data_IF_383821268042
#
_entry.id   IF_383821268042
#
_cell.length_a   1.000
_cell.length_b   1.000
_cell.length_c   1.000
_cell.angle_alpha   90.00
_cell.angle_beta   90.00
_cell.angle_gamma   90.00
#
_symmetry.space_group_name_H-M   'P 1'
#
loop_
_entity.id
_entity.type
_entity.pdbx_description
1 polymer ?
#
# COMPACT_ATOMS: atom_id res chain seq x y z
N UNK A 1 -21.28 4.14 3.17
CA UNK A 1 -20.51 5.37 4.47
C UNK A 1 -20.46 4.85 5.21
N UNK A 2 -18.56 4.78 5.66
CA UNK A 2 -18.15 4.49 6.76
C UNK A 2 -18.73 4.89 7.85
N UNK A 3 -18.77 4.54 9.35
CA UNK A 3 -19.46 5.11 10.54
C UNK A 3 -17.67 4.57 11.81
N UNK A 4 -17.80 5.69 12.77
CA UNK A 4 -16.86 5.25 14.05
C UNK A 4 -17.16 3.81 14.11
N UNK A 5 -17.56 3.29 14.23
CA UNK A 5 -17.81 1.24 14.72
C UNK A 5 -17.28 0.67 13.58
N UNK A 6 -16.82 1.02 12.74
CA UNK A 6 -16.24 0.80 11.45
C UNK A 6 -14.50 0.57 11.54
N UNK A 7 -14.07 1.21 12.60
CA UNK A 7 -12.49 1.64 13.04
C UNK A 7 -12.25 0.29 13.64
N UNK A 8 -11.29 -0.11 13.26
CA UNK A 8 -10.73 -1.69 14.35
C UNK A 8 -9.88 -1.38 14.90
N UNK A 9 -9.75 -2.01 15.77
CA UNK A 9 -9.07 -1.85 17.58
C UNK A 9 -8.51 -3.14 17.56
N UNK A 10 -7.54 -2.75 18.51
CA UNK A 10 -6.04 -4.06 18.90
C UNK A 10 -5.78 -3.33 19.88
N UNK A 11 -5.96 -4.10 21.29
CA UNK A 11 -5.81 -3.88 22.75
C UNK A 11 -4.00 -4.52 22.59
N UNK A 12 -3.39 -3.38 22.78
CA UNK A 12 -1.72 -4.23 23.04
C UNK A 12 -0.89 -2.85 23.92
N UNK A 13 -0.28 -3.52 25.11
CA UNK A 13 0.18 -2.84 25.92
C UNK A 13 1.72 -2.27 25.13
N UNK A 14 2.16 -1.36 24.74
CA UNK A 14 3.51 -1.25 24.15
C UNK A 14 4.25 -0.36 25.37
N UNK A 15 5.26 -0.85 26.03
CA UNK A 15 6.25 -0.55 27.12
C UNK A 15 6.45 1.14 27.08
N UNK A 16 6.26 2.02 26.14
CA UNK A 16 6.31 2.99 25.79
C UNK A 16 4.67 3.85 26.11
N UNK A 17 4.23 3.52 26.26
CA UNK A 17 2.39 3.66 26.47
C UNK A 17 1.86 4.41 25.12
N UNK A 18 2.36 4.25 23.87
CA UNK A 18 2.08 5.10 22.77
C UNK A 18 0.78 3.60 22.00
N UNK A 19 0.43 4.90 21.05
CA UNK A 19 -0.68 4.41 20.69
C UNK A 19 -0.37 4.79 18.73
N UNK A 20 -0.72 3.85 18.22
CA UNK A 20 -0.52 3.87 16.75
C UNK A 20 -2.22 4.08 16.02
N UNK A 21 -2.13 5.02 15.40
CA UNK A 21 -3.57 5.65 15.05
C UNK A 21 -2.87 5.57 13.32
N UNK A 22 -3.52 4.24 12.49
CA UNK A 22 -3.14 4.50 11.07
C UNK A 22 -4.39 4.18 10.26
N UNK A 23 -4.21 5.28 9.41
CA UNK A 23 -5.73 5.22 8.25
C UNK A 23 -4.48 4.21 6.67
N UNK A 24 -5.26 3.83 6.55
CA UNK A 24 -5.04 3.52 4.97
C UNK A 24 -6.03 4.16 3.89
N UNK A 25 -5.23 4.67 3.07
CA UNK A 25 -6.31 5.26 1.84
C UNK A 25 -6.22 4.65 0.34
N UNK A 26 -6.88 4.61 -0.38
CA UNK A 26 -6.56 3.41 -1.70
C UNK A 26 -6.46 4.38 -2.76
N UNK A 27 -5.34 5.21 -2.03
CA UNK A 27 -4.47 6.35 -3.07
C UNK A 27 -2.65 5.70 -2.81
N UNK A 28 -2.16 5.62 -4.01
CA UNK A 28 -1.32 5.68 -4.19
C UNK A 28 0.01 6.38 -4.92
N UNK A 29 1.47 5.70 -5.38
CA UNK A 29 1.86 6.53 -6.54
C UNK A 29 1.31 5.79 -8.60
N UNK A 30 0.63 4.92 -7.86
CA UNK A 30 0.81 3.99 -9.37
C UNK A 30 -0.67 4.12 -9.31
N UNK A 31 -1.79 4.12 -8.39
CA UNK A 31 -3.25 4.35 -8.68
C UNK A 31 -3.66 5.42 -9.35
N UNK A 32 -4.11 5.48 -10.64
CA UNK A 32 -4.90 6.57 -11.50
C UNK A 32 -6.40 6.33 -11.58
N UNK A 33 -6.98 5.16 -11.52
CA UNK A 33 -8.47 5.02 -12.18
C UNK A 33 -9.15 4.88 -10.84
N UNK A 34 -10.35 5.69 -10.97
CA UNK A 34 -11.17 5.93 -10.02
C UNK A 34 -12.52 5.73 -10.40
N UNK A 35 -13.50 5.29 -9.96
CA UNK A 35 -14.99 5.39 -10.17
C UNK A 35 -15.52 5.89 -8.88
N UNK A 36 -16.33 7.15 -9.22
CA UNK A 36 -16.74 8.05 -8.15
C UNK A 36 -18.45 7.22 -7.79
N UNK A 37 -18.69 7.37 -6.82
CA UNK A 37 -20.08 7.33 -6.92
C UNK A 37 -20.52 6.02 -7.55
N UNK A 38 -19.79 5.29 -7.91
CA UNK A 38 -20.12 4.10 -8.42
C UNK A 38 -20.46 4.20 -10.26
N UNK A 39 -20.30 5.34 -10.72
CA UNK A 39 -20.61 6.32 -12.06
C UNK A 39 -19.80 6.82 -12.68
N UNK A 40 -19.27 7.49 -12.05
CA UNK A 40 -18.29 8.39 -12.85
C UNK A 40 -16.90 8.25 -12.83
N UNK A 41 -16.15 8.04 -14.18
CA UNK A 41 -14.19 6.95 -14.01
C UNK A 41 -13.97 8.89 -13.88
N UNK A 42 -12.91 8.23 -12.92
CA UNK A 42 -11.93 9.52 -12.75
C UNK A 42 -10.30 9.30 -12.71
N UNK A 43 -9.82 10.36 -13.36
CA UNK A 43 -8.65 9.96 -13.56
C UNK A 43 -7.97 10.83 -12.61
N UNK A 44 -6.78 10.15 -11.35
CA UNK A 44 -6.36 10.97 -10.33
C UNK A 44 -5.03 11.70 -11.17
N UNK A 45 -4.34 12.63 -10.81
CA UNK A 45 -3.28 12.48 -10.68
C UNK A 45 -2.23 11.99 -9.88
N UNK A 46 -1.34 11.01 -10.60
CA UNK A 46 0.06 10.21 -9.70
C UNK A 46 0.38 11.15 -8.84
N UNK A 47 0.60 12.10 -8.56
CA UNK A 47 1.19 13.17 -7.80
C UNK A 47 0.67 13.62 -6.47
N UNK A 48 -0.40 13.15 -6.65
CA UNK A 48 -1.60 13.87 -5.45
C UNK A 48 -1.11 13.25 -4.08
N UNK A 49 -1.29 12.12 -4.00
CA UNK A 49 -0.65 11.56 -2.77
C UNK A 49 0.68 11.55 -2.01
N UNK A 50 1.64 11.94 -2.94
CA UNK A 50 3.25 12.56 -2.20
C UNK A 50 2.72 14.08 -1.79
N UNK A 51 1.55 15.02 -2.53
CA UNK A 51 1.53 16.40 -2.46
C UNK A 51 0.66 16.53 -0.70
N UNK A 52 -0.30 15.49 -0.77
CA UNK A 52 -0.85 15.16 -0.05
C UNK A 52 -0.30 15.15 1.24
N UNK A 53 0.61 13.73 1.43
CA UNK A 53 1.65 13.61 2.55
C UNK A 53 2.10 14.72 2.74
N UNK A 54 2.64 15.32 2.00
CA UNK A 54 3.57 16.27 2.73
C UNK A 54 3.06 17.68 3.08
N UNK A 55 1.77 17.89 2.45
CA UNK A 55 0.77 18.80 2.94
C UNK A 55 0.62 18.25 4.91
N UNK A 56 0.33 17.21 4.78
CA UNK A 56 -0.33 16.96 6.25
C UNK A 56 0.61 16.74 7.37
N UNK A 57 2.14 16.72 6.90
CA UNK A 57 3.52 17.11 7.78
C UNK A 57 3.74 18.32 7.75
N UNK A 58 3.61 19.49 7.42
CA UNK A 58 3.26 20.49 7.49
C UNK A 58 2.28 21.03 8.46
N UNK A 59 1.19 20.08 8.80
CA UNK A 59 0.36 20.53 9.46
C UNK A 59 0.45 19.61 11.15
N UNK A 60 0.53 18.19 10.88
CA UNK A 60 0.64 17.63 11.67
C UNK A 60 2.53 16.88 12.63
N UNK A 61 2.98 17.34 12.14
CA UNK A 61 4.01 17.83 12.27
C UNK A 61 5.02 15.98 12.28
N UNK A 62 6.23 15.92 13.55
CA UNK A 62 6.84 14.81 13.65
C UNK A 62 6.00 13.41 14.23
N UNK A 63 4.72 13.53 14.32
CA UNK A 63 3.51 12.62 15.77
C UNK A 63 3.51 11.72 13.76
N UNK A 64 3.12 12.70 12.67
CA UNK A 64 2.54 11.64 11.48
C UNK A 64 3.97 10.59 10.67
N UNK A 65 3.45 9.48 10.40
CA UNK A 65 4.88 9.16 9.91
C UNK A 65 3.79 8.94 8.80
N UNK A 66 4.44 8.84 7.52
CA UNK A 66 3.79 8.50 5.84
C UNK A 66 4.47 7.51 5.49
N UNK A 67 3.33 6.64 4.63
CA UNK A 67 4.62 5.94 3.53
C UNK A 67 3.36 5.63 2.59
N UNK A 68 4.11 6.22 0.95
CA UNK A 68 3.15 6.44 -0.15
C UNK A 68 3.85 4.98 -0.96
N UNK A 69 2.75 4.17 -0.56
CA UNK A 69 3.01 2.96 -1.51
C UNK A 69 2.60 3.20 -2.96
N UNK A 70 2.50 1.65 -3.85
CA UNK A 70 2.26 1.79 -5.21
C UNK A 70 0.38 1.93 -5.47
N UNK A 71 -0.31 1.50 -4.49
CA UNK A 71 -1.54 1.17 -4.43
C UNK A 71 -2.64 1.95 -3.10
N UNK A 72 -1.81 2.01 -1.95
CA UNK A 72 -1.77 2.33 -0.68
C UNK A 72 -1.17 4.03 0.08
N UNK A 73 -2.12 4.83 0.62
CA UNK A 73 -1.14 5.84 1.02
C UNK A 73 -1.39 5.25 2.97
N UNK A 74 -0.60 5.25 3.28
CA UNK A 74 -0.38 4.68 4.73
C UNK A 74 0.08 6.09 5.74
N UNK A 75 -1.08 6.61 6.64
CA UNK A 75 -0.82 7.66 7.57
C UNK A 75 -0.78 7.10 8.97
N UNK A 76 0.16 7.06 9.72
CA UNK A 76 0.06 6.48 11.23
C UNK A 76 0.46 8.12 12.38
N UNK A 77 -0.46 8.33 12.95
CA UNK A 77 -0.25 9.10 13.89
C UNK A 77 -0.08 8.74 15.03
N UNK A 78 1.49 9.29 15.91
CA UNK A 78 1.89 8.25 17.03
C UNK A 78 1.03 9.33 18.11
N UNK A 79 0.65 8.43 18.77
CA UNK A 79 -0.18 9.35 20.36
C UNK A 79 0.30 8.68 21.31
N UNK A 80 -0.07 9.50 22.52
CA UNK A 80 0.08 8.85 23.83
C UNK A 80 -1.32 8.43 24.29
N UNK A 81 -1.77 7.65 25.38
CA UNK A 81 -2.43 6.94 25.98
C UNK A 81 -3.28 8.06 26.77
N UNK A 82 -2.68 9.11 27.42
CA UNK A 82 -3.16 10.65 27.87
C UNK A 82 -3.60 11.43 26.82
N UNK A 83 -3.61 11.45 25.98
CA UNK A 83 -3.79 12.49 24.59
C UNK A 83 -4.80 11.92 23.33
N UNK A 84 -5.09 10.42 23.75
CA UNK A 84 -5.52 9.92 22.52
C UNK A 84 -6.80 10.19 21.74
N UNK A 85 -7.74 10.65 22.72
CA UNK A 85 -8.68 11.09 22.04
C UNK A 85 -8.64 12.73 21.40
N UNK A 86 -7.82 13.71 21.64
CA UNK A 86 -7.61 15.05 21.02
C UNK A 86 -6.56 14.70 19.72
N UNK A 87 -5.84 13.76 20.11
CA UNK A 87 -5.40 13.62 18.97
C UNK A 87 -5.85 12.63 17.89
N UNK A 88 -6.66 11.94 18.08
CA UNK A 88 -7.27 10.93 16.89
C UNK A 88 -8.19 12.37 16.65
N UNK A 89 -9.38 12.80 17.24
CA UNK A 89 -9.71 13.82 17.21
C UNK A 89 -9.19 15.02 15.72
N UNK A 90 -7.60 15.38 16.29
CA UNK A 90 -7.27 16.34 15.39
C UNK A 90 -6.75 15.51 14.16
N UNK A 91 -6.47 14.34 13.89
CA UNK A 91 -5.72 13.50 13.64
C UNK A 91 -7.20 13.52 11.88
N UNK A 92 -8.43 12.73 12.38
CA UNK A 92 -9.48 12.55 11.69
C UNK A 92 -9.72 14.27 10.40
N UNK A 93 -10.19 15.03 11.47
CA UNK A 93 -10.44 16.52 11.40
C UNK A 93 -9.45 16.88 10.25
N UNK A 94 -8.23 16.98 10.34
CA UNK A 94 -7.02 17.25 9.72
C UNK A 94 -7.05 16.78 8.48
N UNK A 95 -7.46 15.13 8.06
CA UNK A 95 -7.02 14.87 7.14
C UNK A 95 -8.63 14.73 5.77
N UNK A 96 -9.93 14.70 6.38
CA UNK A 96 -11.12 14.91 6.21
C UNK A 96 -11.34 16.44 6.03
N UNK A 97 -10.23 17.22 6.51
CA UNK A 97 -10.66 18.83 6.02
C UNK A 97 -11.03 18.90 4.31
N UNK A 98 -12.44 19.82 4.72
CA UNK A 98 -13.04 19.69 2.99
C UNK A 98 -12.43 20.92 2.28
N UNK A 99 -12.04 22.16 2.99
CA UNK A 99 -10.91 23.56 3.01
C UNK A 99 -9.23 23.03 3.05
N UNK A 100 -8.74 23.36 2.42
CA UNK A 100 -6.92 23.34 2.57
C UNK A 100 -6.35 24.53 2.35
N UNK A 101 -5.27 24.97 2.98
CA UNK A 101 -4.33 26.13 2.39
C UNK A 101 -3.60 26.30 1.31
N UNK A 102 -3.94 27.23 0.70
CA UNK A 102 -3.29 27.44 -0.83
C UNK A 102 -1.76 27.20 -0.95
N UNK A 103 -1.74 27.87 0.40
CA UNK A 103 -0.05 28.70 0.71
C UNK A 103 0.67 27.33 1.55
N UNK A 104 0.11 26.41 1.77
CA UNK A 104 0.68 24.96 2.15
C UNK A 104 0.63 24.16 1.29
N UNK A 105 -0.82 24.55 0.09
CA UNK A 105 -0.33 23.36 -0.93
C UNK A 105 1.02 23.38 -1.60
N UNK A 106 1.29 24.75 -2.32
CA UNK A 106 2.36 25.09 -2.94
C UNK A 106 3.73 25.04 -2.12
N UNK A 107 4.06 25.09 -0.88
CA UNK A 107 4.73 25.20 -0.18
C UNK A 107 5.29 23.12 -0.04
N UNK A 108 3.93 22.43 0.00
CA UNK A 108 4.01 20.86 0.16
C UNK A 108 4.35 20.91 -1.67
N UNK A 109 3.75 21.13 -2.31
CA UNK A 109 3.77 21.12 -4.35
C UNK A 109 5.79 21.20 -4.07
N UNK A 110 6.29 22.31 -3.75
CA UNK A 110 7.19 22.21 -3.76
C UNK A 110 8.76 21.23 -3.02
N UNK A 111 7.85 21.27 -1.74
CA UNK A 111 9.24 20.16 -1.47
C UNK A 111 9.11 18.82 -1.94
N UNK A 112 7.51 18.54 -2.67
CA UNK A 112 7.26 16.90 -3.29
C UNK A 112 8.40 17.47 -4.30
N UNK A 113 8.47 17.85 -4.91
CA UNK A 113 9.25 18.33 -6.71
C UNK A 113 10.99 18.22 -5.78
N UNK A 114 11.06 19.13 -5.21
CA UNK A 114 12.61 18.95 -4.67
C UNK A 114 13.33 17.44 -4.14
N UNK A 115 12.60 17.06 -3.61
CA UNK A 115 12.63 15.72 -2.97
C UNK A 115 13.07 14.51 -4.08
N UNK A 116 12.00 14.46 -4.98
CA UNK A 116 11.83 13.86 -5.75
C UNK A 116 12.94 14.20 -7.06
N UNK A 117 13.29 14.86 -7.22
CA UNK A 117 14.48 15.57 -8.20
C UNK A 117 15.77 15.04 -7.34
N UNK A 118 15.42 15.25 -6.08
CA UNK A 118 17.47 14.66 -5.53
C UNK A 118 16.92 13.37 -5.63
N UNK A 119 16.16 12.47 -5.14
CA UNK A 119 15.85 10.88 -5.27
C UNK A 119 15.61 10.01 -6.79
N UNK A 120 15.28 11.11 -7.65
CA UNK A 120 15.66 10.46 -9.12
C UNK A 120 17.05 10.66 -9.79
N UNK A 121 17.79 10.83 -9.16
CA UNK A 121 19.37 10.65 -9.17
C UNK A 121 19.78 9.99 -8.83
N UNK A 122 19.34 8.86 -7.87
CA UNK A 122 20.22 7.75 -7.33
C UNK A 122 19.67 6.74 -8.31
N UNK A 123 19.92 5.71 -9.01
CA UNK A 123 19.67 4.62 -9.52
C UNK A 123 18.66 3.86 -8.99
N UNK A 124 18.75 3.14 -8.07
CA UNK A 124 17.60 2.06 -7.26
C UNK A 124 16.44 2.59 -7.06
N UNK A 125 16.37 4.54 -6.82
CA UNK A 125 14.88 4.61 -6.48
C UNK A 125 14.26 5.01 -8.06
N UNK A 126 15.05 5.34 -9.05
CA UNK A 126 14.70 4.88 -10.44
C UNK A 126 14.12 4.17 -11.47
N UNK A 127 14.78 2.79 -11.07
CA UNK A 127 14.72 1.43 -11.17
C UNK A 127 13.30 1.12 -10.52
N UNK A 128 13.47 1.25 -9.28
CA UNK A 128 12.04 0.70 -8.58
C UNK A 128 11.14 1.39 -9.47
N UNK A 129 10.83 3.07 -9.53
CA UNK A 129 9.82 3.51 -10.50
C UNK A 129 9.53 3.41 -11.75
N UNK A 130 10.84 2.72 -12.01
CA UNK A 130 10.24 1.80 -13.33
C UNK A 130 9.27 0.52 -13.57
N UNK A 131 10.29 0.03 -12.64
CA UNK A 131 9.74 -1.51 -12.42
C UNK A 131 8.40 -1.34 -12.09
N UNK A 132 7.80 -0.32 -11.34
CA UNK A 132 5.91 -0.45 -11.33
C UNK A 132 5.26 -0.17 -13.24
N UNK A 133 6.43 0.63 -13.96
CA UNK A 133 5.73 0.65 -15.22
C UNK A 133 5.02 -1.11 -15.83
N UNK A 134 6.23 -1.74 -15.16
CA UNK A 134 6.10 -3.14 -16.04
C UNK A 134 4.74 -4.01 -14.92
N UNK A 135 5.36 -3.80 -13.61
CA UNK A 135 4.26 -4.55 -12.78
C UNK A 135 2.73 -4.00 -11.97
N UNK A 136 2.37 -2.76 -12.20
CA UNK A 136 1.38 -2.14 -12.34
C UNK A 136 0.49 -1.50 -13.74
N UNK A 137 0.79 -2.26 -14.80
CA UNK A 137 0.37 -2.13 -15.95
C UNK A 137 -0.98 -2.22 -16.33
N UNK A 138 -1.94 -2.99 -15.19
CA UNK A 138 -3.21 -2.93 -15.27
C UNK A 138 -4.15 -1.36 -14.89
N UNK A 139 -2.91 -0.76 -14.06
CA UNK A 139 -3.24 0.86 -13.28
C UNK A 139 -3.28 1.48 -14.42
N UNK A 140 -2.11 1.55 -15.33
CA UNK A 140 -1.42 2.20 -16.28
C UNK A 140 -0.87 3.22 -15.87
N UNK A 141 -0.04 3.09 -15.12
CA UNK A 141 1.16 3.94 -14.44
C UNK A 141 2.14 3.95 -15.22
N UNK A 142 2.62 5.00 -15.58
CA UNK A 142 4.03 5.15 -16.05
C UNK A 142 4.69 6.47 -15.48
N UNK A 143 6.29 6.46 -15.29
CA UNK A 143 6.61 6.93 -14.70
C UNK A 143 6.88 8.66 -15.55
N UNK A 144 6.83 8.60 -16.32
CA UNK A 144 6.56 9.77 -17.47
C UNK A 144 5.02 10.40 -16.64
N UNK A 145 4.06 9.64 -16.60
CA UNK A 145 2.64 10.35 -16.34
C UNK A 145 3.18 11.16 -14.48
N UNK A 146 3.73 10.45 -13.99
CA UNK A 146 3.71 10.97 -12.71
C UNK A 146 4.84 12.04 -12.57
N UNK A 147 6.10 12.12 -13.01
CA UNK A 147 6.64 13.38 -13.35
C UNK A 147 6.23 14.39 -13.92
N UNK A 148 5.16 14.26 -15.12
CA UNK A 148 4.25 15.65 -15.94
C UNK A 148 3.42 15.50 -14.51
N UNK A 149 2.90 14.74 -14.22
CA UNK A 149 1.87 15.14 -12.54
C UNK A 149 2.13 16.12 -11.69
N UNK A 150 3.44 16.13 -11.40
CA UNK A 150 3.87 16.40 -10.29
C UNK A 150 4.28 18.34 -10.90
N UNK A 151 4.56 18.78 -12.06
CA UNK A 151 4.64 19.84 -12.54
C UNK A 151 3.04 20.31 -12.78
N UNK A 152 2.60 19.87 -13.38
CA UNK A 152 1.17 20.47 -13.78
C UNK A 152 -0.52 20.67 -12.83
N UNK A 153 -0.07 19.53 -11.91
CA UNK A 153 -0.79 19.41 -10.80
C UNK A 153 -1.27 20.81 -9.83
N UNK A 154 -2.04 21.31 -10.06
CA UNK A 154 -2.44 23.28 -9.53
C UNK A 154 -3.23 22.85 -8.15
N UNK A 155 -4.16 23.62 -7.28
CA UNK A 155 -4.29 23.79 -6.34
C UNK A 155 -6.11 23.26 -6.33
N UNK A 156 -6.72 23.72 -7.34
CA UNK A 156 -8.22 23.53 -7.93
C UNK A 156 -8.00 21.75 -7.99
N UNK A 157 -7.23 21.22 -8.74
CA UNK A 157 -7.01 20.21 -9.35
C UNK A 157 -6.84 19.48 -7.44
N UNK A 158 -5.98 19.70 -7.04
CA UNK A 158 -5.92 18.71 -5.31
C UNK A 158 -6.69 19.18 -4.57
N UNK A 159 -7.57 20.31 -4.35
CA UNK A 159 -8.63 20.06 -3.79
C UNK A 159 -10.00 19.42 -4.25
N UNK A 160 -10.08 19.58 -5.24
CA UNK A 160 -10.89 18.35 -6.17
C UNK A 160 -10.08 17.01 -5.72
N UNK A 161 -9.09 16.61 -6.18
CA UNK A 161 -8.77 14.93 -5.67
C UNK A 161 -9.15 14.92 -4.18
N UNK A 162 -8.44 15.67 -3.33
CA UNK A 162 -8.92 15.35 -1.61
C UNK A 162 -10.82 15.38 -1.67
N UNK A 163 -11.31 16.10 -2.33
CA UNK A 163 -12.78 15.97 -2.00
C UNK A 163 -13.57 14.58 -2.53
N UNK A 164 -13.01 14.05 -3.52
CA UNK A 164 -13.43 13.03 -4.39
C UNK A 164 -12.77 11.82 -3.68
N UNK A 165 -10.99 11.52 -3.32
CA UNK A 165 -10.37 10.47 -3.34
C UNK A 165 -10.16 10.28 -1.37
N UNK A 166 -10.00 11.30 -0.50
CA UNK A 166 -9.98 11.15 0.75
C UNK A 166 -11.07 11.64 1.45
N UNK A 167 -11.98 9.97 1.42
CA UNK A 167 -13.21 9.93 1.96
C UNK A 167 -13.17 8.45 2.88
N UNK A 168 -14.20 8.31 3.86
CA UNK A 168 -14.26 7.45 4.97
C UNK A 168 -14.20 6.49 3.74
N UNK A 169 -14.93 5.72 2.84
CA UNK A 169 -15.48 4.53 1.81
C UNK A 169 -14.17 4.26 1.23
N UNK A 170 -13.18 5.63 1.19
CA UNK A 170 -12.11 5.09 0.28
C UNK A 170 -10.65 4.47 1.04
N UNK A 171 -11.23 4.59 2.63
CA UNK A 171 -10.19 4.72 3.89
C UNK A 171 -10.28 3.69 4.50
N UNK A 172 -9.53 2.83 5.34
CA UNK A 172 -9.66 2.02 6.37
C UNK A 172 -8.83 2.43 7.62
N UNK A 173 -9.21 2.21 8.93
CA UNK A 173 -8.80 2.76 10.44
C UNK A 173 -8.73 1.57 11.26
N UNK A 174 -7.30 1.55 11.83
CA UNK A 174 -6.62 0.49 12.55
C UNK A 174 -6.15 1.17 13.75
N UNK A 175 -6.18 0.99 14.83
CA UNK A 175 -6.02 1.32 15.68
C UNK A 175 -5.40 0.54 17.31
N UNK A 176 -3.90 0.62 17.04
CA UNK A 176 -3.51 -0.22 17.97
C UNK A 176 -2.34 0.05 19.84
N UNK A 177 -3.26 -0.23 20.45
CA UNK A 177 -2.12 0.45 21.47
C UNK A 177 -3.05 0.29 22.50
N UNK A 178 -3.09 0.83 24.10
CA UNK A 178 -3.58 1.13 25.57
C UNK A 178 -4.57 2.31 25.14
N UNK A 179 -5.57 1.47 24.69
CA UNK A 179 -7.06 2.51 24.65
C UNK A 179 -7.29 2.71 25.89
N UNK A 180 -7.74 4.13 25.83
CA UNK A 180 -8.81 4.90 26.80
C UNK A 180 -10.59 4.85 26.13
N UNK A 181 -10.87 4.59 26.70
CA UNK A 181 -12.69 4.66 25.91
C UNK A 181 -12.85 6.30 25.78
N UNK A 182 -13.54 6.14 24.55
CA UNK A 182 -13.28 7.46 23.75
C UNK A 182 -15.19 8.01 24.29
N UNK A 183 -14.80 9.41 24.50
CA UNK A 183 -16.41 10.03 24.80
C UNK A 183 -17.67 10.05 23.78
N UNK A 184 -18.68 9.80 24.29
CA UNK A 184 -19.67 9.86 23.53
C UNK A 184 -20.32 11.37 22.58
N UNK A 185 -19.33 12.63 23.05
CA UNK A 185 -18.98 13.55 22.12
C UNK A 185 -17.89 13.77 20.87
N UNK A 186 -16.75 12.46 21.56
CA UNK A 186 -16.01 12.89 20.06
C UNK A 186 -16.54 11.45 18.95
N UNK A 187 -17.28 10.60 19.73
CA UNK A 187 -17.83 9.54 18.53
C UNK A 187 -18.75 10.67 17.98
N UNK A 188 -19.62 11.35 17.93
CA UNK A 188 -20.73 11.89 17.24
C UNK A 188 -19.67 12.82 16.32
N UNK A 189 -18.77 13.39 16.88
CA UNK A 189 -18.01 14.60 15.88
C UNK A 189 -17.68 13.88 14.70
N UNK A 190 -16.31 12.36 14.79
CA UNK A 190 -16.22 11.85 14.27
C UNK A 190 -16.92 11.19 13.17
N UNK A 191 -18.45 10.91 13.82
CA UNK A 191 -19.52 10.73 12.52
C UNK A 191 -19.62 11.72 11.65
N UNK A 192 -19.88 13.13 12.26
CA UNK A 192 -20.44 13.75 11.49
C UNK A 192 -19.52 14.10 10.63
N UNK A 193 -18.06 14.39 10.72
CA UNK A 193 -17.00 14.68 9.72
C UNK A 193 -16.89 13.67 8.57
N UNK A 194 -17.36 12.07 9.17
CA UNK A 194 -17.58 11.22 7.99
C UNK A 194 -18.52 11.23 6.96
N UNK A 195 -20.09 11.96 7.75
CA UNK A 195 -21.22 12.29 7.02
C UNK A 195 -20.74 13.35 6.48
N UNK A 196 -20.36 14.10 6.56
CA UNK A 196 -19.76 15.53 5.52
C UNK A 196 -19.10 15.17 4.27
N UNK A 197 -18.21 13.84 3.93
CA UNK A 197 -17.41 13.52 3.54
C UNK A 197 -18.52 12.25 2.12
N UNK A 198 -19.22 12.72 1.84
CA UNK A 198 -20.17 11.97 0.63
C UNK A 198 -19.88 11.34 -0.40
N UNK A 199 -19.17 11.15 -0.91
CA UNK A 199 -18.61 10.57 -1.80
C UNK A 199 -18.30 9.29 -1.63
N UNK A 200 -18.16 8.27 -2.66
CA UNK A 200 -17.57 6.84 -2.73
C UNK A 200 -16.20 6.99 -3.11
N UNK A 201 -15.40 6.35 -3.28
CA UNK A 201 -14.04 6.32 -4.53
C UNK A 201 -13.81 4.59 -3.92
N UNK A 202 -14.24 3.98 -5.19
CA UNK A 202 -13.50 2.71 -5.35
C UNK A 202 -12.21 2.62 -6.45
N UNK A 203 -11.30 1.78 -6.19
CA UNK A 203 -10.18 1.41 -7.36
C UNK A 203 -10.49 1.36 -8.49
N UNK A 204 -10.50 2.10 -9.92
CA UNK A 204 -10.81 1.62 -10.99
C UNK A 204 -9.55 1.15 -11.51
N UNK A 205 -9.54 0.62 -13.06
CA UNK A 205 -8.14 0.23 -13.93
C UNK A 205 -8.67 -0.71 -14.99
N UNK A 206 -7.90 -1.36 -16.07
CA UNK A 206 -8.39 -1.96 -17.08
C UNK A 206 -7.33 -3.55 -16.34
N UNK A 207 -8.60 -4.68 -16.44
CA UNK A 207 -8.21 -6.14 -16.51
C UNK A 207 -7.50 -6.38 -17.58
N UNK A 208 -6.46 -5.91 -18.16
CA UNK A 208 -6.19 -6.89 -18.92
C UNK A 208 -5.40 -7.98 -18.64
N UNK A 209 -5.36 -9.36 -19.49
CA UNK A 209 -4.79 -10.72 -19.08
C UNK A 209 -3.79 -10.19 -18.74
N UNK A 210 -3.17 -10.60 -17.43
CA UNK A 210 -1.70 -10.47 -17.11
C UNK A 210 -0.98 -11.71 -17.12
N UNK A 211 -1.40 -12.75 -17.74
CA UNK A 211 -1.05 -14.14 -18.45
C UNK A 211 -0.53 -13.46 -19.81
N UNK A 212 -0.83 -12.90 -20.26
CA UNK A 212 -0.01 -12.45 -21.54
C UNK A 212 0.76 -11.59 -21.81
N UNK A 213 1.37 -10.79 -20.34
CA UNK A 213 3.00 -9.99 -20.31
C UNK A 213 4.49 -11.19 -20.57
N UNK A 214 4.54 -10.52 -21.59
CA UNK A 214 5.74 -11.21 -22.26
C UNK A 214 7.33 -10.85 -21.14
N UNK A 215 8.03 -11.81 -20.88
CA UNK A 215 9.48 -11.48 -20.45
C UNK A 215 9.87 -9.77 -21.15
N UNK A 216 10.84 -9.44 -20.58
CA UNK A 216 11.28 -7.78 -20.68
C UNK A 216 12.76 -7.79 -20.10
N UNK A 217 13.98 -7.41 -21.19
CA UNK A 217 15.29 -6.75 -20.49
C UNK A 217 15.10 -4.56 -20.53
N UNK A 218 14.81 -4.37 -19.67
CA UNK A 218 15.20 -2.59 -19.81
C UNK A 218 16.44 -2.24 -19.41
N UNK A 219 17.47 -2.00 -20.50
CA UNK A 219 18.65 -1.42 -20.26
C UNK A 219 18.85 0.23 -19.83
N UNK A 220 19.41 0.53 -19.32
CA UNK A 220 19.51 2.22 -19.34
C UNK A 220 21.10 2.45 -19.09
N UNK A 221 21.10 3.86 -19.06
CA UNK A 221 22.62 4.36 -18.64
C UNK A 221 21.66 5.36 -17.42
N UNK A 222 22.75 4.50 -15.98
CA UNK A 222 22.37 5.26 -15.32
C UNK A 222 24.02 5.94 -14.43
N UNK A 223 24.37 6.38 -13.60
CA UNK A 223 24.99 6.79 -12.54
C UNK A 223 25.65 5.65 -11.67
N UNK A 224 25.07 4.61 -11.27
CA UNK A 224 25.71 3.10 -10.42
C UNK A 224 25.07 2.35 -11.48
N UNK A 225 25.82 1.60 -10.95
CA UNK A 225 24.91 0.14 -11.92
C UNK A 225 23.96 -0.61 -10.60
N UNK A 226 22.83 -0.69 -11.60
CA UNK A 226 21.70 -1.50 -10.51
C UNK A 226 20.71 -2.52 -11.22
N UNK A 227 21.07 -3.51 -10.56
CA UNK A 227 19.75 -4.69 -11.06
C UNK A 227 18.21 -4.65 -10.55
N UNK A 228 17.32 -4.69 -11.06
CA UNK A 228 15.74 -5.05 -10.57
C UNK A 228 15.48 -5.69 -11.18
N UNK A 229 15.45 -7.27 -10.47
CA UNK A 229 14.21 -7.88 -11.13
C UNK A 229 12.77 -7.94 -10.43
N UNK A 230 11.80 -8.14 -11.67
CA UNK A 230 10.76 -8.17 -11.14
C UNK A 230 9.81 -10.01 -11.65
N UNK A 231 8.83 -10.11 -10.82
CA UNK A 231 8.39 -11.03 -11.11
C UNK A 231 6.56 -10.58 -11.09
N UNK A 232 6.01 -10.70 -12.23
CA UNK A 232 4.52 -10.29 -12.14
C UNK A 232 3.85 -11.84 -12.47
N UNK A 233 2.74 -11.48 -11.84
CA UNK A 233 2.17 -13.06 -11.33
C UNK A 233 0.60 -12.71 -12.21
N UNK A 234 0.17 -13.31 -13.09
CA UNK A 234 -1.24 -13.92 -13.33
C UNK A 234 -1.87 -14.92 -13.18
N UNK A 235 -3.25 -14.67 -12.73
CA UNK A 235 -3.75 -16.24 -12.06
C UNK A 235 -5.35 -16.01 -13.36
N UNK A 236 -5.52 -17.51 -12.74
CA UNK A 236 -7.16 -17.56 -12.87
C UNK A 236 -8.35 -16.64 -12.23
N UNK A 237 -8.92 -16.30 -13.87
CA UNK A 237 -10.38 -15.26 -13.51
C UNK A 237 -10.78 -15.87 -11.87
N UNK A 238 -11.28 -14.88 -10.82
CA UNK A 238 -12.15 -15.31 -9.50
C UNK A 238 -11.43 -16.16 -8.83
N UNK A 239 -9.89 -15.43 -8.52
CA UNK A 239 -9.23 -15.71 -7.70
C UNK A 239 -9.20 -14.71 -6.58
N UNK A 240 -9.30 -14.88 -5.12
CA UNK A 240 -9.16 -13.85 -4.42
C UNK A 240 -8.14 -13.25 -3.75
N UNK A 241 -7.72 -11.69 -3.78
CA UNK A 241 -7.01 -10.76 -3.24
C UNK A 241 -6.29 -11.71 -2.31
N UNK A 242 -7.16 -12.15 -0.79
CA UNK A 242 -6.65 -12.97 -0.03
C UNK A 242 -5.89 -14.34 -0.58
N UNK A 243 -6.76 -15.19 -1.27
CA UNK A 243 -5.86 -16.34 -1.86
C UNK A 243 -4.51 -15.52 -2.70
N UNK A 244 -4.27 -14.82 -3.32
CA UNK A 244 -3.11 -14.27 -3.84
C UNK A 244 -1.86 -13.97 -3.12
N UNK A 245 -2.34 -13.08 -1.83
CA UNK A 245 -1.49 -12.47 -0.40
C UNK A 245 -0.93 -14.36 -0.19
N UNK A 246 -2.01 -15.24 0.02
CA UNK A 246 -1.24 -16.18 1.14
C UNK A 246 -0.29 -16.75 -0.18
N UNK A 247 -0.76 -17.26 -1.11
CA UNK A 247 0.55 -17.93 -2.25
C UNK A 247 1.87 -16.99 -2.09
N UNK A 248 1.67 -15.84 -2.29
CA UNK A 248 2.81 -14.90 -2.28
C UNK A 248 3.54 -14.80 -1.38
N UNK A 249 2.99 -14.80 0.15
CA UNK A 249 3.53 -14.66 1.24
C UNK A 249 4.45 -15.83 1.11
N UNK A 250 4.14 -17.17 0.92
CA UNK A 250 4.46 -18.36 0.84
C UNK A 250 5.81 -18.74 -0.30
N UNK A 251 5.26 -18.32 -1.58
CA UNK A 251 5.82 -18.84 -2.70
C UNK A 251 7.60 -18.16 -2.54
N UNK A 252 7.45 -17.02 -2.41
CA UNK A 252 8.58 -15.60 -1.92
C UNK A 252 9.31 -16.24 -1.52
N UNK A 253 9.01 -17.12 -0.56
CA UNK A 253 10.21 -17.78 0.32
C UNK A 253 11.56 -18.56 -0.10
N UNK A 254 11.12 -19.14 -1.36
CA UNK A 254 11.49 -19.87 -2.40
C UNK A 254 12.76 -18.79 -3.01
N UNK A 255 12.78 -17.34 -3.05
CA UNK A 255 13.46 -16.65 -3.43
C UNK A 255 14.66 -16.20 -2.26
N UNK A 256 16.32 -16.43 -2.21
CA UNK A 256 16.71 -16.44 -1.28
C UNK A 256 17.36 -14.25 -1.42
N UNK A 257 16.51 -13.44 -2.15
CA UNK A 257 17.23 -12.53 -1.88
C UNK A 257 16.70 -11.54 -0.87
N UNK A 258 17.77 -10.67 0.03
CA UNK A 258 17.43 -9.88 1.53
C UNK A 258 16.18 -9.17 1.41
N UNK A 259 16.01 -8.23 0.26
CA UNK A 259 14.67 -7.69 0.25
C UNK A 259 14.08 -7.51 -1.16
N UNK A 260 12.63 -8.01 -0.78
CA UNK A 260 11.84 -8.54 -1.67
C UNK A 260 10.96 -7.83 -1.13
N UNK A 261 10.03 -6.97 -1.89
CA UNK A 261 8.97 -6.37 -2.33
C UNK A 261 7.77 -6.84 -2.68
N UNK A 262 6.80 -7.90 -2.24
CA UNK A 262 5.62 -8.19 -2.28
C UNK A 262 4.63 -7.29 -2.61
N UNK A 263 3.86 -7.41 -3.71
CA UNK A 263 2.79 -6.19 -4.17
C UNK A 263 1.98 -7.05 -4.54
N UNK A 264 0.67 -7.06 -3.37
CA UNK A 264 -0.70 -7.41 -4.18
C UNK A 264 -1.75 -6.59 -4.21
N UNK A 265 -2.44 -6.36 -5.32
CA UNK A 265 -3.86 -5.84 -4.67
C UNK A 265 -4.83 -6.31 -6.15
N UNK A 266 -6.13 -5.92 -5.93
CA UNK A 266 -7.38 -6.64 -6.71
C UNK A 266 -6.42 -6.69 -8.50
N UNK A 267 -5.83 -5.39 -8.62
CA UNK A 267 -5.40 -5.31 -9.77
C UNK A 267 -4.29 -6.10 -10.72
N UNK A 268 -2.80 -6.03 -9.81
CA UNK A 268 -1.48 -6.63 -9.60
C UNK A 268 -1.23 -7.43 -8.76
N UNK A 269 -0.41 -8.19 -9.18
CA UNK A 269 0.36 -8.91 -8.18
C UNK A 269 2.18 -9.00 -8.50
N UNK A 270 2.96 -9.20 -7.97
CA UNK A 270 4.37 -8.70 -8.26
C UNK A 270 5.65 -9.01 -7.00
N UNK A 271 6.34 -9.51 -7.35
CA UNK A 271 7.79 -9.66 -6.34
C UNK A 271 8.41 -8.75 -6.99
N UNK A 272 9.09 -7.65 -6.59
CA UNK A 272 10.23 -7.06 -7.20
C UNK A 272 11.48 -7.04 -5.89
N UNK A 273 12.72 -6.92 -6.52
CA UNK A 273 13.98 -7.48 -5.83
C UNK A 273 14.94 -6.26 -6.56
N UNK A 274 15.99 -6.30 -5.66
CA UNK A 274 17.62 -6.11 -6.50
C UNK A 274 18.22 -6.59 -6.21
N UNK A 275 19.17 -6.90 -7.05
CA UNK A 275 20.08 -8.12 -7.27
C UNK A 275 21.40 -7.46 -7.70
N UNK A 276 22.41 -8.45 -6.93
CA UNK A 276 23.81 -7.88 -7.73
C UNK A 276 24.33 -8.53 -8.79
N UNK A 277 23.56 -9.81 -9.44
CA UNK A 277 23.83 -10.00 -11.04
C UNK A 277 21.99 -10.68 -11.69
N UNK A 278 22.25 -10.59 -13.15
CA UNK A 278 21.14 -10.35 -13.65
C UNK A 278 20.70 -12.56 -13.38
N UNK A 279 19.86 -12.68 -12.97
CA UNK A 279 19.44 -14.01 -12.51
C UNK A 279 18.34 -14.36 -13.13
N UNK A 280 17.95 -15.66 -13.71
CA UNK A 280 16.24 -15.89 -14.45
C UNK A 280 15.68 -16.20 -13.12
N UNK A 281 14.82 -15.85 -12.11
CA UNK A 281 14.31 -16.19 -10.92
C UNK A 281 13.07 -16.65 -10.97
N UNK A 282 12.18 -16.34 -12.11
CA UNK A 282 10.91 -16.96 -12.47
C UNK A 282 10.74 -18.90 -12.50
N UNK A 283 11.97 -19.25 -12.73
CA UNK A 283 12.05 -20.79 -12.72
C UNK A 283 12.07 -20.98 -11.45
N UNK A 284 12.23 -20.20 -10.09
CA UNK A 284 12.31 -20.88 -8.40
C UNK A 284 10.30 -20.40 -8.24
N UNK A 285 9.52 -20.35 -9.06
CA UNK A 285 8.32 -20.07 -8.54
C UNK A 285 7.50 -21.21 -9.28
N UNK A 286 8.06 -21.75 -10.06
CA UNK A 286 7.51 -23.05 -11.06
C UNK A 286 6.83 -23.86 -10.37
N UNK A 287 7.27 -24.54 -9.42
CA UNK A 287 7.15 -25.77 -8.77
C UNK A 287 6.48 -25.31 -7.04
N UNK A 288 5.20 -25.69 -6.18
CA UNK A 288 4.30 -25.59 -5.38
C UNK A 288 5.78 -25.98 -4.26
N UNK A 289 5.36 -25.63 -2.88
CA UNK A 289 6.42 -25.87 -2.06
C UNK A 289 6.34 -27.25 -1.86
N UNK A 290 7.38 -28.01 -0.90
CA UNK A 290 6.68 -29.25 -0.60
C UNK A 290 6.84 -29.21 1.05
N UNK A 291 6.07 -30.04 1.25
CA UNK A 291 5.39 -30.17 2.63
C UNK A 291 5.97 -29.19 4.10
N UNK A 292 7.32 -30.08 4.19
CA UNK A 292 8.35 -29.92 4.76
C UNK A 292 8.43 -28.19 4.94
N UNK A 293 9.32 -27.23 3.61
CA UNK A 293 9.44 -26.25 3.59
C UNK A 293 7.93 -25.15 3.82
N UNK A 294 6.89 -25.56 3.17
CA UNK A 294 5.41 -25.04 3.70
C UNK A 294 5.17 -24.96 5.18
N UNK A 295 5.73 -25.90 5.97
CA UNK A 295 5.43 -26.03 7.05
C UNK A 295 6.46 -24.78 7.67
N UNK A 296 7.73 -24.79 7.07
CA UNK A 296 8.92 -23.99 8.11
C UNK A 296 8.00 -22.49 7.54
N UNK A 297 7.52 -22.62 6.20
CA UNK A 297 7.26 -21.02 6.11
C UNK A 297 6.01 -20.37 7.06
N UNK A 298 4.91 -21.69 6.91
CA UNK A 298 4.26 -21.08 7.66
C UNK A 298 4.42 -20.08 9.26
N UNK A 299 5.59 -21.00 9.91
CA UNK A 299 5.74 -20.74 11.44
C UNK A 299 6.73 -19.56 11.28
N UNK A 300 7.60 -19.36 10.21
CA UNK A 300 8.06 -18.04 9.80
C UNK A 300 7.51 -17.11 9.65
N UNK A 301 6.71 -16.73 8.77
CA UNK A 301 5.28 -15.66 8.36
C UNK A 301 4.84 -15.52 9.68
N UNK A 302 4.18 -16.22 10.73
CA UNK A 302 4.09 -16.12 11.82
C UNK A 302 4.45 -15.30 12.77
N UNK A 303 5.57 -15.99 13.12
CA UNK A 303 6.95 -15.36 13.55
C UNK A 303 7.07 -13.76 13.16
N UNK A 304 7.42 -13.76 11.88
CA UNK A 304 7.86 -12.03 11.48
C UNK A 304 6.75 -11.52 11.77
N UNK A 305 5.41 -12.10 11.57
CA UNK A 305 4.20 -10.98 11.75
C UNK A 305 3.94 -10.74 13.39
N UNK A 306 4.44 -11.70 14.09
CA UNK A 306 4.02 -11.15 15.63
C UNK A 306 5.43 -10.59 15.70
N UNK A 307 6.65 -10.64 15.26
CA UNK A 307 7.91 -9.54 15.82
C UNK A 307 7.19 -8.44 15.30
N UNK A 308 6.71 -7.77 14.17
CA UNK A 308 5.78 -6.50 14.08
C UNK A 308 5.07 -6.07 14.69
N UNK A 309 4.07 -6.86 15.51
CA UNK A 309 3.54 -6.27 16.84
C UNK A 309 4.02 -5.78 17.81
N UNK A 310 4.91 -6.03 18.06
CA UNK A 310 5.29 -6.20 19.46
C UNK A 310 6.82 -5.03 19.33
N UNK A 311 7.07 -4.95 17.71
CA UNK A 311 8.86 -4.42 17.64
C UNK A 311 8.62 -3.25 16.39
N UNK A 312 7.39 -3.69 15.48
CA UNK A 312 7.50 -2.39 14.66
C UNK A 312 5.83 -2.35 14.40
N UNK A 313 4.97 -1.94 15.53
CA UNK A 313 3.74 -1.51 14.98
C UNK A 313 2.73 -0.96 13.89
N UNK A 314 3.68 -0.12 13.69
CA UNK A 314 3.66 0.68 12.04
C UNK A 314 3.60 -0.06 11.07
N UNK A 315 4.68 -1.26 11.03
CA UNK A 315 4.24 -2.24 10.27
C UNK A 315 3.85 -3.18 10.28
N UNK A 316 2.97 -3.51 11.04
CA UNK A 316 1.71 -4.49 11.52
C UNK A 316 0.53 -3.77 11.50
N UNK A 317 0.49 -2.32 11.66
CA UNK A 317 -0.76 -1.76 11.35
C UNK A 317 -1.22 -1.43 9.73
N UNK A 318 0.00 -1.03 9.15
CA UNK A 318 -0.32 -1.28 8.06
C UNK A 318 -0.68 -2.54 7.22
N UNK A 319 -0.17 -3.35 7.53
CA UNK A 319 -0.92 -4.72 7.07
C UNK A 319 -2.01 -4.92 7.57
N UNK A 320 -2.77 -4.87 8.60
CA UNK A 320 -3.83 -4.72 8.77
C UNK A 320 -4.86 -3.88 8.06
N UNK A 321 -4.23 -2.95 7.93
CA UNK A 321 -5.35 -1.84 7.07
C UNK A 321 -5.19 -2.10 5.65
N UNK A 322 -4.27 -2.77 5.23
CA UNK A 322 -4.36 -3.33 3.78
C UNK A 322 -5.49 -4.72 3.62
N UNK A 323 -5.33 -5.15 4.50
CA UNK A 323 -6.21 -6.33 4.79
C UNK A 323 -7.71 -5.98 5.11
N UNK A 324 -7.87 -5.12 5.51
CA UNK A 324 -9.36 -4.57 5.72
C UNK A 324 -9.77 -3.33 4.80
N UNK A 325 -8.61 -2.95 3.60
CA UNK A 325 -9.47 -2.46 2.48
C UNK A 325 -9.99 -3.61 1.51
N UNK A 326 -9.59 -4.61 1.71
CA UNK A 326 -9.72 -6.03 1.16
C UNK A 326 -10.86 -7.11 1.44
N UNK A 327 -11.67 -6.56 2.94
CA UNK A 327 -12.31 -6.17 3.85
C UNK A 327 -11.69 -7.91 4.15
N UNK A 328 -10.57 -7.67 4.65
CA UNK A 328 -10.26 -9.52 6.00
C UNK A 328 -10.01 -8.63 7.24
N UNK A 329 -10.45 -9.10 7.99
CA UNK A 329 -9.85 -8.65 9.75
C UNK A 329 -8.46 -9.28 9.94
N UNK A 330 -7.44 -8.83 10.48
CA UNK A 330 -6.18 -9.07 10.47
C UNK A 330 -6.39 -10.61 11.79
N UNK A 331 -6.96 -10.62 12.64
CA UNK A 331 -7.33 -11.91 12.94
C UNK A 331 -7.59 -12.97 12.30
N UNK A 332 -8.77 -12.83 11.58
CA UNK A 332 -9.31 -13.89 10.47
C UNK A 332 -7.69 -14.47 10.11
N UNK A 333 -7.00 -13.36 9.36
CA UNK A 333 -5.85 -13.74 7.99
C UNK A 333 -4.92 -14.49 9.07
N UNK A 334 -4.67 -14.09 10.18
CA UNK A 334 -3.63 -14.92 11.06
C UNK A 334 -4.06 -16.39 10.97
N UNK A 335 -5.19 -16.43 11.76
CA UNK A 335 -5.67 -17.46 11.81
C UNK A 335 -5.98 -18.37 10.38
N UNK A 336 -6.04 -17.86 9.52
CA UNK A 336 -5.79 -18.91 8.10
C UNK A 336 -4.63 -19.31 8.25
N UNK A 337 -3.90 -18.29 8.13
CA UNK A 337 -2.26 -18.57 7.93
C UNK A 337 -2.13 -19.65 9.21
N UNK A 338 -2.56 -19.78 10.26
CA UNK A 338 -2.04 -20.57 11.58
C UNK A 338 -3.00 -22.16 11.16
N UNK A 339 -3.90 -22.13 10.12
CA UNK A 339 -4.71 -23.62 10.47
C UNK A 339 -4.59 -23.78 9.23
N UNK A 340 -4.14 -23.30 8.03
CA UNK A 340 -4.26 -23.59 6.58
C UNK A 340 -3.47 -25.10 6.63
N UNK A 341 -3.95 -26.19 5.97
CA UNK A 341 -3.06 -27.23 5.54
C UNK A 341 -2.30 -27.38 4.47
N UNK A 342 -1.48 -28.18 4.40
CA UNK A 342 -0.66 -28.60 3.01
C UNK A 342 -1.49 -28.91 1.92
N UNK A 343 -2.09 -29.75 2.12
CA UNK A 343 -3.25 -30.10 0.85
C UNK A 343 -4.23 -29.54 0.71
N UNK A 344 -4.54 -28.23 1.53
CA UNK A 344 -5.10 -27.10 0.96
C UNK A 344 -4.71 -26.41 -0.06
N UNK A 345 -3.94 -26.00 0.72
CA UNK A 345 -2.66 -24.53 0.31
C UNK A 345 -2.68 -25.24 -1.37
N UNK A 346 -2.57 -26.58 -1.66
CA UNK A 346 -1.42 -27.51 -2.80
C UNK A 346 -2.67 -27.08 -3.87
N UNK A 347 -4.07 -27.74 -3.58
CA UNK A 347 -5.64 -27.38 -4.33
C UNK A 347 -5.57 -26.23 -4.71
N UNK A 348 -5.68 -24.98 -4.21
CA UNK A 348 -5.80 -23.74 -3.81
C UNK A 348 -4.40 -23.49 -5.18
N UNK A 349 -3.46 -23.42 -5.11
CA UNK A 349 -2.24 -23.21 -6.23
C UNK A 349 -2.91 -24.19 -7.27
N UNK A 350 -3.22 -24.88 -7.79
CA UNK A 350 -3.40 -25.80 -8.71
C UNK A 350 -4.74 -25.42 -9.32
N UNK A 351 -5.72 -24.49 -8.92
CA UNK A 351 -6.71 -24.01 -8.88
C UNK A 351 -6.56 -22.57 -9.47
N UNK A 352 -5.68 -21.65 -8.90
CA UNK A 352 -5.40 -20.48 -9.42
C UNK A 352 -4.34 -20.66 -10.61
N UNK A 353 -3.88 -21.94 -10.51
CA UNK A 353 -2.34 -21.97 -12.58
C UNK A 353 -1.80 -20.50 -12.45
N UNK A 354 -0.84 -20.03 -11.18
CA UNK A 354 -0.38 -18.74 -11.68
C UNK A 354 0.75 -18.95 -12.51
N UNK A 355 0.56 -17.67 -13.57
CA UNK A 355 1.44 -17.54 -14.34
C UNK A 355 2.57 -16.69 -14.22
N UNK A 356 4.00 -16.62 -14.34
CA UNK A 356 4.71 -15.70 -13.66
C UNK A 356 5.72 -15.36 -15.44
N UNK A 357 5.65 -14.19 -15.64
CA UNK A 357 6.32 -12.82 -16.36
C UNK A 357 7.58 -12.40 -15.28
N UNK A 358 8.81 -12.19 -15.83
CA UNK A 358 9.58 -12.39 -15.75
C UNK A 358 10.43 -10.79 -16.87
N UNK A 359 10.82 -8.98 -15.87
CA UNK A 359 11.30 -7.93 -16.14
C UNK A 359 12.67 -7.75 -15.50
N UNK A 360 13.45 -7.70 -15.98
CA UNK A 360 14.77 -6.79 -15.28
C UNK A 360 14.93 -5.99 -15.74
N UNK A 361 15.74 -5.12 -15.05
CA UNK A 361 16.10 -3.32 -15.19
C UNK A 361 17.39 -3.28 -14.12
N UNK A 362 18.09 -3.17 -16.11
CA UNK A 362 19.77 -3.28 -15.92
C UNK A 362 20.06 -1.52 -15.87
N UNK A 363 20.41 -1.01 -15.03
CA UNK A 363 21.12 0.16 -14.98
C UNK A 363 22.56 -0.15 -15.05
N UNK A 364 23.45 0.39 -15.87
CA UNK A 364 24.39 0.67 -16.37
C UNK A 364 25.29 1.81 -16.80
N UNK A 365 26.45 2.20 -16.14
CA UNK A 365 27.62 3.52 -16.20
C UNK A 365 27.75 3.72 -17.70
#
# INVERSE_FOLDING_TARGET
>A
MKEYKDIEYNYHDYSDSKIYITLGINVGVATRYFLIDGKKEYISNLSFANILTNYLKLILGQELVVNVDRTITHLTYISKQETFEEDFLRFIRTIFASDKDAELFETSKKNTIEKFRKNYKNGEFRALYKAFEYSDANKGYKLYDLIEGLQKINYETFINENKLLIVPDNCCLYINGKLQDISCEAVEQINTIFAENQHTATLGGTMSEQRLKDDAHLLEVARENVNVDILSLGFETNISVLDRMIYLLFQSQKILAENKILHIDTFDSSIIMQTEEVIKMKMMLKNVLKEEAFEQTRKHVLGVINQWLEMDPMRFNMLAVELKIENVQIIDFLNIISTVEYDEFVTNVIKMRPTVSEAQIIMRR
#
